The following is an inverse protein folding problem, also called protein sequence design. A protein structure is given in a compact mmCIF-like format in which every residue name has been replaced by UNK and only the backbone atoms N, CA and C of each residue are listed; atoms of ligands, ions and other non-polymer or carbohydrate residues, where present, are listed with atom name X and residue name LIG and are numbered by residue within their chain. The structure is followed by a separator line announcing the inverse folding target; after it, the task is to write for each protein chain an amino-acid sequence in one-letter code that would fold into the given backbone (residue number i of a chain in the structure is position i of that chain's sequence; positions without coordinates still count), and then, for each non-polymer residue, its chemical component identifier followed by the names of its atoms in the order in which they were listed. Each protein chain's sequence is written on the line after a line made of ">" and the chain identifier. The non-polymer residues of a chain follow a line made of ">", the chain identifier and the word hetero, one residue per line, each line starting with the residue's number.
data_IF_350533592957
#
_entry.id   IF_350533592957
#
_cell.length_a   1.000
_cell.length_b   1.000
_cell.length_c   1.000
_cell.angle_alpha   90.00
_cell.angle_beta   90.00
_cell.angle_gamma   90.00
#
_symmetry.space_group_name_H-M   'P 1'
#
loop_
_entity.id
_entity.type
_entity.pdbx_description
1 polymer ?
#
# COMPACT_ATOMS: atom_id res chain seq x y z
N UNK A 1 17.02 2.49 1.63
CA UNK A 1 17.82 2.99 1.05
C UNK A 1 19.33 3.39 0.86
N UNK A 2 19.17 3.94 1.27
CA UNK A 2 21.02 4.80 1.76
C UNK A 2 21.59 3.23 2.11
N UNK A 3 21.53 2.71 2.83
CA UNK A 3 22.15 1.10 2.34
C UNK A 3 22.48 1.05 1.53
N UNK A 4 21.75 0.92 0.54
CA UNK A 4 21.68 -0.47 -0.74
C UNK A 4 22.39 1.11 -1.68
N UNK A 5 22.57 1.91 -1.57
CA UNK A 5 23.26 3.06 -2.37
C UNK A 5 24.85 3.23 -1.80
N UNK A 6 25.18 3.36 -0.65
CA UNK A 6 26.73 3.24 -0.07
C UNK A 6 27.36 1.80 -0.68
N UNK A 7 26.94 0.77 -0.46
CA UNK A 7 27.35 -0.36 -1.21
C UNK A 7 27.38 -1.15 -2.79
N UNK A 8 26.41 0.29 -3.20
CA UNK A 8 25.94 0.48 -4.31
C UNK A 8 27.70 0.17 -5.66
N UNK A 9 28.37 0.92 -5.13
CA UNK A 9 29.55 1.16 -6.23
C UNK A 9 30.65 0.20 -6.51
N UNK A 10 30.67 -0.69 -4.85
CA UNK A 10 31.31 -1.81 -4.31
C UNK A 10 30.71 -2.97 -4.87
N UNK A 11 29.50 -3.57 -5.86
CA UNK A 11 29.38 -4.39 -5.54
C UNK A 11 28.67 -4.13 -7.15
N UNK A 12 28.93 -3.29 -8.04
CA UNK A 12 28.35 -2.77 -9.62
C UNK A 12 29.68 -2.04 -10.50
N UNK A 13 30.41 -1.55 -9.60
CA UNK A 13 31.60 -0.97 -9.78
C UNK A 13 31.15 0.61 -10.57
N UNK A 14 29.86 1.16 -10.53
CA UNK A 14 29.25 2.08 -10.71
C UNK A 14 28.29 3.01 -9.42
N UNK A 15 28.25 4.23 -9.58
CA UNK A 15 27.54 5.12 -8.78
C UNK A 15 25.93 5.07 -9.03
N UNK A 16 25.52 5.78 -8.27
CA UNK A 16 23.56 5.67 -8.66
C UNK A 16 23.16 6.75 -9.62
N UNK A 17 24.18 8.03 -9.42
CA UNK A 17 24.48 8.92 -10.33
C UNK A 17 24.83 8.50 -11.94
N UNK A 18 26.07 7.52 -12.20
CA UNK A 18 26.31 6.89 -13.59
C UNK A 18 25.17 5.89 -14.04
N UNK A 19 24.98 5.09 -13.14
CA UNK A 19 23.37 4.19 -13.52
C UNK A 19 22.66 5.10 -14.06
N UNK A 20 21.95 6.04 -13.63
CA UNK A 20 20.77 7.01 -13.76
C UNK A 20 20.90 7.35 -15.25
N UNK A 21 22.40 8.01 -15.08
CA UNK A 21 22.99 8.56 -16.86
C UNK A 21 23.01 7.31 -17.72
N UNK A 22 23.49 6.06 -17.04
CA UNK A 22 23.20 5.03 -18.42
C UNK A 22 21.85 4.75 -18.82
N UNK A 23 20.56 4.67 -18.15
CA UNK A 23 19.51 4.04 -18.27
C UNK A 23 18.85 5.14 -18.97
N UNK A 24 19.33 6.61 -19.10
CA UNK A 24 19.08 7.92 -19.93
C UNK A 24 19.34 7.47 -21.44
N UNK A 25 20.82 6.98 -21.69
CA UNK A 25 21.72 7.01 -22.85
C UNK A 25 21.18 5.56 -23.39
N UNK A 26 20.66 4.83 -22.76
CA UNK A 26 20.04 3.44 -23.25
C UNK A 26 18.62 3.35 -23.68
N UNK A 27 17.92 4.40 -23.84
CA UNK A 27 16.62 4.81 -24.47
C UNK A 27 15.56 4.40 -23.87
N UNK A 28 15.80 4.07 -22.36
CA UNK A 28 14.91 3.59 -21.94
C UNK A 28 13.72 4.76 -21.54
N UNK A 29 12.81 4.41 -21.21
CA UNK A 29 11.27 5.54 -20.45
C UNK A 29 11.68 4.95 -19.16
N UNK A 30 12.56 6.01 -18.34
CA UNK A 30 12.78 6.41 -16.98
C UNK A 30 11.28 5.53 -16.08
N UNK A 31 10.11 6.09 -16.40
CA UNK A 31 9.33 6.11 -15.78
C UNK A 31 8.92 5.02 -16.01
N UNK A 32 8.81 4.13 -16.87
CA UNK A 32 8.46 2.23 -17.17
C UNK A 32 9.30 1.45 -16.30
N UNK A 33 9.33 2.00 -14.58
CA UNK A 33 10.83 1.11 -13.55
C UNK A 33 10.82 0.09 -14.13
N UNK A 34 9.61 -0.86 -14.16
CA UNK A 34 9.73 -2.33 -14.61
C UNK A 34 10.41 -2.70 -15.77
N UNK A 35 10.77 -1.86 -16.74
CA UNK A 35 11.16 -2.22 -17.94
C UNK A 35 13.19 -1.71 -17.67
N UNK A 36 13.41 -0.45 -16.81
CA UNK A 36 14.42 -0.09 -16.52
C UNK A 36 14.92 -1.23 -15.42
N UNK A 37 13.95 -1.94 -14.06
CA UNK A 37 15.06 -3.17 -13.67
C UNK A 37 15.27 -4.61 -14.22
N UNK A 38 14.11 -4.42 -15.47
CA UNK A 38 14.33 -6.14 -16.50
C UNK A 38 15.75 -5.39 -17.34
N UNK A 39 15.81 -4.59 -17.76
CA UNK A 39 17.21 -4.30 -18.43
C UNK A 39 18.43 -4.43 -17.49
N UNK A 40 18.16 -3.86 -16.57
CA UNK A 40 19.49 -3.65 -15.21
C UNK A 40 19.80 -4.85 -14.85
N UNK A 41 18.27 -5.98 -14.76
CA UNK A 41 18.68 -7.73 -14.34
C UNK A 41 19.46 -7.94 -15.67
N UNK A 42 19.44 -8.12 -16.73
CA UNK A 42 19.24 -9.03 -17.72
C UNK A 42 20.49 -8.39 -18.42
N UNK A 43 21.33 -7.10 -18.81
CA UNK A 43 22.06 -6.66 -19.72
C UNK A 43 23.27 -6.60 -18.74
N UNK A 44 23.21 -6.00 -17.45
CA UNK A 44 24.10 -5.74 -16.05
C UNK A 44 24.24 -6.54 -15.03
N UNK A 45 23.14 -7.58 -15.47
CA UNK A 45 23.52 -8.66 -13.90
C UNK A 45 23.39 -7.72 -12.10
N UNK A 46 22.90 -6.48 -12.55
CA UNK A 46 22.64 -6.13 -10.84
C UNK A 46 21.91 -6.52 -9.91
N UNK A 47 21.97 -6.29 -8.90
CA UNK A 47 20.91 -7.12 -7.59
C UNK A 47 19.68 -6.73 -7.63
N UNK A 48 19.68 -7.05 -6.77
CA UNK A 48 17.72 -6.61 -7.13
C UNK A 48 17.50 -5.54 -6.23
N UNK A 49 17.67 -5.83 -5.14
CA UNK A 49 17.60 -4.62 -4.41
C UNK A 49 18.08 -3.00 -4.82
N UNK A 50 19.50 -2.97 -5.75
CA UNK A 50 19.82 -1.74 -6.29
C UNK A 50 19.83 -1.48 -7.72
N UNK A 51 18.61 -2.89 -8.34
CA UNK A 51 17.36 -2.68 -9.42
C UNK A 51 16.69 -1.50 -9.05
N UNK A 52 15.83 -1.40 -7.92
CA UNK A 52 15.29 -0.86 -7.05
C UNK A 52 15.56 0.66 -7.04
N UNK A 53 16.19 0.70 -6.39
CA UNK A 53 17.14 2.11 -5.99
C UNK A 53 17.65 2.83 -7.31
N UNK A 54 18.23 2.19 -8.37
CA UNK A 54 18.59 2.64 -9.77
C UNK A 54 17.24 3.15 -10.61
N UNK A 55 16.03 2.40 -10.34
CA UNK A 55 15.05 2.45 -11.03
C UNK A 55 14.10 3.60 -10.60
N UNK A 56 13.97 3.92 -9.23
CA UNK A 56 13.56 4.79 -8.41
C UNK A 56 14.09 6.45 -9.05
N UNK A 57 15.60 6.08 -8.69
CA UNK A 57 16.34 7.59 -9.21
C UNK A 57 16.08 8.25 -9.99
N UNK A 58 15.48 7.04 -11.52
CA UNK A 58 15.83 7.64 -12.36
C UNK A 58 14.46 7.95 -12.88
N UNK A 59 13.46 7.87 -12.46
CA UNK A 59 12.22 8.29 -12.58
C UNK A 59 12.29 9.14 -12.03
N UNK A 60 12.95 9.45 -10.52
CA UNK A 60 12.50 10.84 -9.71
C UNK A 60 13.28 11.83 -10.51
N UNK A 61 14.46 11.53 -11.07
CA UNK A 61 15.01 12.67 -12.26
C UNK A 61 13.99 12.50 -13.42
N UNK A 62 13.62 11.95 -14.03
CA UNK A 62 12.66 11.96 -15.35
C UNK A 62 11.31 12.78 -14.47
N UNK A 63 11.03 13.56 -13.47
CA UNK A 63 10.33 14.11 -12.75
C UNK A 63 8.66 12.78 -12.15
N UNK A 64 8.93 11.35 -12.05
CA UNK A 64 8.11 11.12 -11.02
C UNK A 64 7.92 11.13 -9.77
N UNK A 65 6.66 11.65 -9.46
CA UNK A 65 6.45 11.95 -7.72
C UNK A 65 6.24 10.97 -7.30
N UNK A 66 6.49 9.99 -6.08
CA UNK A 66 5.35 9.23 -5.18
C UNK A 66 4.51 9.37 -4.91
N UNK A 67 3.22 8.52 -5.80
CA UNK A 67 1.95 8.44 -5.24
C UNK A 67 1.71 8.78 -3.95
N UNK A 68 1.09 9.45 -3.24
CA UNK A 68 0.15 9.79 -1.77
C UNK A 68 -0.86 8.53 -1.61
N UNK A 69 -1.28 8.13 -0.41
CA UNK A 69 -2.45 7.42 -0.15
C UNK A 69 -3.66 8.05 -0.50
N UNK A 70 -4.02 8.81 -0.97
CA UNK A 70 -4.73 9.72 -1.80
C UNK A 70 -4.97 9.24 -3.46
N UNK A 71 -3.75 9.62 -3.95
CA UNK A 71 -3.41 9.29 -5.40
C UNK A 71 -3.95 7.47 -5.88
N UNK A 72 -3.52 6.72 -4.75
CA UNK A 72 -3.79 5.64 -4.64
C UNK A 72 -4.81 5.13 -4.72
N UNK A 73 -5.79 5.94 -3.91
CA UNK A 73 -7.03 5.80 -2.99
C UNK A 73 -7.72 6.08 -4.57
N UNK A 74 -7.50 7.21 -4.84
CA UNK A 74 -8.32 7.60 -6.35
C UNK A 74 -7.86 6.63 -7.65
N UNK A 75 -7.05 5.82 -7.50
CA UNK A 75 -7.04 5.06 -8.43
C UNK A 75 -7.71 3.72 -8.21
N UNK A 76 -7.69 3.32 -7.39
CA UNK A 76 -8.54 2.04 -6.58
C UNK A 76 -10.13 1.89 -6.56
N UNK A 77 -10.08 3.25 -6.82
CA UNK A 77 -11.55 3.72 -6.65
C UNK A 77 -12.08 4.16 -7.95
N UNK A 78 -11.63 4.49 -9.36
CA UNK A 78 -11.72 4.91 -10.44
C UNK A 78 -12.80 3.83 -11.43
N UNK A 79 -13.66 4.29 -11.64
CA UNK A 79 -14.76 4.08 -12.97
C UNK A 79 -16.08 2.80 -12.09
N UNK A 80 -16.45 2.52 -12.10
CA UNK A 80 -17.10 1.27 -11.32
C UNK A 80 -17.39 1.13 -9.78
N UNK A 81 -16.15 1.84 -9.53
CA UNK A 81 -16.06 1.31 -7.72
C UNK A 81 -16.10 3.09 -7.20
N UNK A 82 -16.00 3.61 -8.11
CA UNK A 82 -16.39 4.76 -7.48
C UNK A 82 -17.35 5.34 -6.45
N UNK A 83 -18.62 4.61 -6.35
CA UNK A 83 -19.39 4.34 -5.19
C UNK A 83 -19.09 4.32 -3.80
N UNK A 84 -17.61 3.56 -3.96
CA UNK A 84 -17.52 2.80 -2.82
C UNK A 84 -16.03 3.71 -1.92
N UNK A 85 -16.01 4.99 -2.82
CA UNK A 85 -14.98 5.54 -2.27
C UNK A 85 -15.50 6.97 -1.01
N UNK A 86 -16.55 7.17 -0.39
CA UNK A 86 -17.36 7.83 0.87
C UNK A 86 -17.23 6.95 1.69
N UNK A 87 -17.34 5.34 1.35
CA UNK A 87 -17.49 3.97 2.27
C UNK A 87 -15.54 4.03 2.88
N UNK A 88 -15.07 3.73 2.09
CA UNK A 88 -13.75 3.77 1.88
C UNK A 88 -12.98 5.06 3.40
N UNK A 89 -13.53 6.20 2.35
CA UNK A 89 -12.66 7.06 3.51
C UNK A 89 -13.43 7.22 4.51
N UNK A 90 -14.60 7.17 4.94
CA UNK A 90 -14.87 7.12 6.06
C UNK A 90 -14.43 5.86 7.32
N UNK A 91 -14.34 4.94 6.95
CA UNK A 91 -13.57 3.41 7.62
C UNK A 91 -12.28 4.23 7.77
N UNK A 92 -11.22 4.41 6.59
CA UNK A 92 -10.32 5.00 6.97
C UNK A 92 -9.97 5.82 8.37
N UNK A 93 -10.74 7.00 8.08
CA UNK A 93 -11.25 7.77 9.10
C UNK A 93 -11.23 7.88 10.17
N UNK A 94 -12.32 6.66 10.03
CA UNK A 94 -12.40 6.15 11.65
C UNK A 94 -11.25 5.39 12.29
N UNK A 95 -10.73 4.50 11.54
CA UNK A 95 -9.52 3.87 11.88
C UNK A 95 -8.29 4.65 12.55
N UNK A 96 -8.38 6.00 11.46
CA UNK A 96 -7.11 6.93 12.10
C UNK A 96 -7.28 7.87 13.34
N UNK A 97 -9.17 7.66 13.44
CA UNK A 97 -9.02 8.74 14.56
C UNK A 97 -9.10 7.95 15.76
N UNK A 98 -8.92 6.81 16.02
CA UNK A 98 -7.94 5.95 17.10
C UNK A 98 -7.42 6.53 17.75
N UNK A 99 -6.30 7.28 17.35
CA UNK A 99 -5.00 7.37 18.09
C UNK A 99 -4.22 8.05 17.06
N UNK A 100 -2.96 9.27 17.68
CA UNK A 100 -2.21 9.91 17.04
C UNK A 100 -0.92 8.94 16.77
N UNK A 101 -1.19 8.10 17.12
CA UNK A 101 0.02 6.99 16.66
C UNK A 101 -0.20 5.83 15.12
N UNK A 102 -1.71 6.79 14.47
CA UNK A 102 -2.06 6.15 13.56
C UNK A 102 -1.71 6.66 12.40
N UNK A 103 -1.54 5.58 11.10
CA UNK A 103 -1.66 6.64 9.91
C UNK A 103 -2.02 5.76 8.75
N UNK A 104 -3.06 6.05 7.70
CA UNK A 104 -2.99 4.96 6.61
C UNK A 104 -1.61 5.32 5.82
N UNK A 105 -1.70 4.22 4.98
CA UNK A 105 -0.14 4.29 3.71
C UNK A 105 -1.11 4.01 2.30
N UNK A 106 -0.66 4.08 1.66
CA UNK A 106 -0.61 4.09 -0.14
C UNK A 106 -0.36 2.76 -0.68
N UNK A 107 -1.47 2.36 -0.91
CA UNK A 107 -1.15 0.95 -1.94
C UNK A 107 -1.92 0.72 -2.84
N UNK A 108 -1.36 0.41 -3.96
CA UNK A 108 -2.07 -0.20 -5.73
C UNK A 108 -3.48 -1.15 -5.25
N UNK A 109 -3.30 -1.36 -4.46
CA UNK A 109 -4.55 -2.83 -4.51
C UNK A 109 -5.45 -2.85 -3.07
N UNK A 110 -5.25 -1.76 -1.82
CA UNK A 110 -5.54 -1.78 -0.44
C UNK A 110 -5.05 -0.60 -0.25
N UNK A 111 -5.50 0.09 1.19
CA UNK A 111 -5.67 1.15 2.02
C UNK A 111 -4.95 0.23 3.28
N UNK A 112 -3.65 0.32 4.10
CA UNK A 112 -3.56 0.15 5.08
C UNK A 112 -3.47 0.88 6.09
N UNK A 113 -4.11 0.77 7.12
CA UNK A 113 -3.80 1.27 8.72
C UNK A 113 -3.03 0.87 9.62
N UNK A 114 -2.33 1.48 10.14
CA UNK A 114 -0.95 0.68 10.24
C UNK A 114 -0.86 1.50 12.28
N UNK A 115 -0.32 1.09 12.85
CA UNK A 115 -0.20 1.47 14.40
C UNK A 115 1.26 1.63 14.22
N UNK A 116 1.74 0.74 15.11
CA UNK A 116 3.12 -0.02 15.38
C UNK A 116 3.75 -0.85 14.14
N UNK A 117 2.20 -1.48 13.80
CA UNK A 117 2.23 -2.63 13.02
C UNK A 117 0.56 -2.26 12.10
N UNK A 118 0.58 -2.78 10.99
CA UNK A 118 -0.84 -2.67 10.56
C UNK A 118 -1.77 -3.48 11.07
N UNK A 119 -3.03 -2.73 11.53
CA UNK A 119 -4.05 -3.55 12.27
C UNK A 119 -5.70 -3.33 11.21
N UNK A 120 -5.44 -2.45 10.35
CA UNK A 120 -6.55 -2.63 9.30
C UNK A 120 -6.25 -2.56 8.06
N UNK A 121 -6.89 -2.70 6.78
CA UNK A 121 -7.08 -2.78 5.65
C UNK A 121 -7.85 -2.37 4.78
N UNK A 122 -8.37 -1.82 4.23
CA UNK A 122 -9.63 -1.34 3.07
C UNK A 122 -9.37 -1.38 1.84
N UNK A 123 -9.86 -2.26 0.86
CA UNK A 123 -9.92 -2.21 -0.41
C UNK A 123 -11.62 -2.84 -1.00
N UNK A 124 -11.85 -2.19 -2.41
CA UNK A 124 -12.48 -2.85 -2.86
C UNK A 124 -12.74 -4.14 -2.67
N UNK A 125 -14.42 -5.02 -2.88
CA UNK A 125 -14.17 -6.31 -1.98
C UNK A 125 -14.84 -6.96 -3.21
N UNK A 126 -15.29 -8.12 -3.74
CA UNK A 126 -16.15 -8.46 -4.70
C UNK A 126 -17.86 -7.73 -4.70
N UNK A 127 -18.20 -8.02 -5.81
CA UNK A 127 -19.88 -7.78 -6.01
C UNK A 127 -20.12 -6.03 -5.81
N UNK A 128 -19.40 -5.45 -5.81
CA UNK A 128 -19.46 -3.76 -5.77
C UNK A 128 -19.45 -3.84 -4.07
N UNK A 129 -19.25 -4.40 -3.24
CA UNK A 129 -18.89 -4.28 -1.99
C UNK A 129 -17.23 -3.28 -1.08
N UNK A 130 -17.47 -2.85 -0.06
CA UNK A 130 -15.80 -2.57 0.36
C UNK A 130 -15.70 -3.53 1.64
N UNK A 131 -14.25 -4.21 1.52
CA UNK A 131 -13.88 -5.24 1.80
C UNK A 131 -13.32 -4.24 3.30
N UNK A 132 -13.34 -4.47 4.44
CA UNK A 132 -12.06 -4.02 5.59
C UNK A 132 -11.80 -5.31 6.64
N UNK A 133 -10.82 -5.52 6.80
CA UNK A 133 -9.63 -6.30 7.19
C UNK A 133 -9.23 -5.95 8.17
N UNK A 134 -9.30 -6.70 9.77
CA UNK A 134 -8.86 -6.47 10.81
C UNK A 134 -7.22 -7.39 11.09
N UNK A 135 -6.33 -6.79 12.10
CA UNK A 135 -5.12 -8.19 12.34
C UNK A 135 -5.54 -8.19 13.15
N UNK A 136 -6.14 -9.08 14.27
CA UNK A 136 -6.86 -9.45 15.36
C UNK A 136 -5.28 -10.83 15.64
N UNK A 137 -4.73 -10.25 16.52
CA UNK A 137 -3.31 -11.10 17.05
C UNK A 137 -3.78 -12.37 18.18
N UNK A 138 -4.58 -11.91 19.08
CA UNK A 138 -4.75 -12.88 20.52
C UNK A 138 -6.15 -13.07 20.87
N UNK A 139 -7.23 -12.17 20.43
CA UNK A 139 -8.94 -12.15 20.79
C UNK A 139 -9.58 -11.47 19.64
N UNK A 140 -10.25 -12.76 19.04
CA UNK A 140 -11.59 -12.28 18.09
C UNK A 140 -12.41 -11.49 18.37
N UNK A 141 -13.10 -10.19 18.45
CA UNK A 141 -14.53 -9.92 18.88
C UNK A 141 -15.43 -10.59 18.13
N UNK A 142 -16.75 -10.96 19.19
CA UNK A 142 -17.69 -11.68 19.09
C UNK A 142 -18.45 -10.73 17.79
N UNK A 143 -18.69 -11.06 16.87
CA UNK A 143 -19.35 -10.42 15.82
C UNK A 143 -19.96 -10.87 14.32
N UNK A 144 -21.23 -11.34 14.10
CA UNK A 144 -21.40 -12.63 13.03
C UNK A 144 -21.03 -11.92 12.13
N UNK A 145 -20.56 -10.85 11.96
CA UNK A 145 -19.93 -10.20 9.87
C UNK A 145 -19.03 -10.59 10.15
N UNK A 146 -17.88 -10.92 10.72
CA UNK A 146 -16.83 -11.33 10.70
C UNK A 146 -16.99 -12.63 9.84
N UNK A 147 -16.01 -12.97 9.17
CA UNK A 147 -15.36 -14.07 8.36
C UNK A 147 -13.60 -14.29 8.76
N UNK A 148 -13.48 -15.46 8.75
CA UNK A 148 -11.54 -15.61 8.57
C UNK A 148 -11.42 -14.95 6.88
N UNK A 149 -10.10 -14.42 7.27
CA UNK A 149 -9.13 -13.36 6.13
C UNK A 149 -8.17 -14.82 5.43
N UNK A 150 -8.45 -14.69 4.00
CA UNK A 150 -7.50 -16.08 3.23
C UNK A 150 -6.49 -14.78 2.22
N UNK A 151 -5.42 -14.91 3.05
CA UNK A 151 -4.56 -14.18 1.97
C UNK A 151 -4.69 -12.37 1.69
N UNK A 152 -5.77 -11.69 2.38
CA UNK A 152 -5.89 -10.35 2.76
C UNK A 152 -4.88 -9.25 3.35
N UNK A 153 -4.06 -8.66 3.11
CA UNK A 153 -3.59 -7.74 3.69
C UNK A 153 -3.13 -8.08 5.11
N UNK A 154 -2.70 -9.07 5.55
CA UNK A 154 -2.09 -9.56 6.89
C UNK A 154 -3.16 -9.97 7.84
N UNK A 155 -4.65 -9.45 7.07
CA UNK A 155 -5.64 -10.03 8.29
C UNK A 155 -5.95 -10.93 8.46
N UNK A 156 -6.34 -11.06 9.39
CA UNK A 156 -6.90 -12.27 10.44
C UNK A 156 -8.48 -12.78 10.18
N UNK A 157 -9.24 -11.43 10.08
CA UNK A 157 -10.73 -11.35 9.27
C UNK A 157 -10.93 -10.43 9.14
N UNK A 158 -12.04 -10.80 8.35
CA UNK A 158 -12.58 -9.57 7.55
C UNK A 158 -14.16 -8.64 7.56
N UNK A 159 -14.68 -8.06 7.13
CA UNK A 159 -16.42 -8.03 6.60
C UNK A 159 -16.14 -7.51 5.39
N UNK A 160 -17.38 -6.92 4.87
CA UNK A 160 -17.95 -6.57 3.53
C UNK A 160 -18.80 -5.82 4.15
N UNK A 161 -18.71 -4.42 3.63
CA UNK A 161 -20.04 -3.43 3.82
C UNK A 161 -20.36 -3.09 2.41
N UNK A 162 -22.32 -3.10 1.96
CA UNK A 162 -22.32 -3.22 0.67
C UNK A 162 -22.39 -1.55 0.42
N UNK A 163 -22.69 -1.00 -1.15
CA UNK A 163 -22.25 -0.46 -1.35
C UNK A 163 -23.53 0.94 -1.36
N UNK A 164 -24.64 0.35 -0.80
CA UNK A 164 -25.82 1.39 0.14
C UNK A 164 -25.05 1.88 1.63
N UNK A 165 -24.45 0.97 2.05
CA UNK A 165 -24.32 1.49 3.14
C UNK A 165 -24.00 2.79 4.21
N UNK A 166 -24.49 3.12 5.30
CA UNK A 166 -24.58 4.97 5.48
C UNK A 166 -23.39 4.65 6.54
N UNK A 167 -23.21 5.75 7.10
CA UNK A 167 -22.43 6.98 8.51
C UNK A 167 -22.55 5.65 9.47
N UNK A 168 -23.85 4.78 9.56
CA UNK A 168 -23.95 4.63 11.06
C UNK A 168 -22.95 2.64 10.63
N UNK A 169 -23.63 2.51 9.53
CA UNK A 169 -22.56 1.01 9.11
C UNK A 169 -21.37 1.37 9.58
N UNK A 170 -20.44 2.20 9.16
CA UNK A 170 -18.94 2.95 9.08
C UNK A 170 -18.97 2.57 10.66
N UNK A 171 -19.53 3.48 11.19
CA UNK A 171 -19.29 3.51 13.07
C UNK A 171 -19.73 2.53 13.85
N UNK A 172 -20.56 1.44 13.05
CA UNK A 172 -20.63 0.29 13.70
C UNK A 172 -19.04 -0.68 13.41
N UNK A 173 -18.47 -0.26 13.00
CA UNK A 173 -16.80 -1.10 12.85
C UNK A 173 -16.11 -0.24 13.92
N UNK A 174 -16.36 0.73 14.75
CA UNK A 174 -15.75 1.08 15.66
C UNK A 174 -14.96 -0.11 16.98
N UNK A 175 -16.06 -0.77 17.34
CA UNK A 175 -15.51 -1.93 18.25
C UNK A 175 -14.25 -2.73 18.14
N UNK A 176 -14.56 -3.24 16.46
CA UNK A 176 -13.88 -4.00 15.61
C UNK A 176 -12.57 -3.34 15.23
N UNK A 177 -12.32 -2.28 15.09
CA UNK A 177 -10.95 -1.67 14.95
C UNK A 177 -10.61 -1.02 16.09
N UNK A 178 -10.89 -0.95 17.48
CA UNK A 178 -10.38 -0.69 18.12
C UNK A 178 -9.53 -1.78 18.63
N UNK A 179 -10.37 -2.75 18.96
CA UNK A 179 -9.91 -3.99 19.04
C UNK A 179 -8.56 -4.43 18.55
N UNK A 180 -8.71 -4.41 17.00
CA UNK A 180 -7.51 -4.29 16.34
C UNK A 180 -6.38 -3.42 16.06
N UNK A 181 -6.66 -2.43 16.65
CA UNK A 181 -5.94 -1.56 17.14
C UNK A 181 -5.06 -1.71 18.45
N UNK A 182 -5.69 -1.92 19.51
CA UNK A 182 -5.33 -2.30 20.54
C UNK A 182 -4.15 -3.67 20.67
N UNK A 183 -4.30 -4.48 19.69
CA UNK A 183 -3.39 -5.47 19.44
C UNK A 183 -2.42 -5.71 18.95
N UNK A 184 -2.33 -4.20 17.91
CA UNK A 184 -1.29 -4.03 16.91
C UNK A 184 -0.44 -2.80 17.42
N UNK A 185 -0.32 -2.15 18.60
CA UNK A 185 0.49 -1.50 18.92
C UNK A 185 2.10 -1.89 20.00
#
# INVERSE_FOLDING_TARGET
>A
MIAAVATMQKQTGRTLDEWVDLVRHAGLDPLQQNDVRRWLKDVHGVPQNTQWAIADAAARRAGWVEPTPEDHADTMYAGSKASLRPLHDGVVALAVGLGEDCAAEGRSTYTPVVRRTQFAAVAPGPHGTLRVGFRFRTTVPADDRLSEANGFAQSSHWLHLDADSDENDVRSLEPLLQAAYDQNG
#
